data_IF_291096779848
#
_entry.id   IF_291096779848
#
_cell.length_a   1.000
_cell.length_b   1.000
_cell.length_c   1.000
_cell.angle_alpha   90.00
_cell.angle_beta   90.00
_cell.angle_gamma   90.00
#
_symmetry.space_group_name_H-M   'P 1'
#
loop_
_entity.id
_entity.type
_entity.pdbx_description
1 polymer ?
#
# COMPACT_ATOMS: atom_id res chain seq x y z
N UNK A 1 13.08 1.73 15.23
CA UNK A 1 14.09 1.08 16.18
C UNK A 1 15.16 2.12 16.33
N UNK A 2 15.37 1.74 17.52
CA UNK A 2 16.33 2.66 18.31
C UNK A 2 17.05 1.92 18.99
N UNK A 3 18.81 1.43 18.45
CA UNK A 3 20.17 1.11 18.50
C UNK A 3 20.95 1.95 19.56
N UNK A 4 20.97 2.16 20.66
CA UNK A 4 21.88 2.84 21.15
C UNK A 4 22.38 1.73 22.85
N UNK A 5 23.73 2.24 23.66
CA UNK A 5 23.86 1.39 24.49
C UNK A 5 23.84 2.67 25.68
N UNK A 6 23.86 4.00 25.83
CA UNK A 6 23.61 4.88 26.33
C UNK A 6 22.60 4.50 26.93
N UNK A 7 22.33 4.47 27.63
CA UNK A 7 20.50 4.70 28.54
C UNK A 7 19.67 5.74 28.32
N UNK A 8 20.73 7.24 28.69
CA UNK A 8 19.97 8.47 28.22
C UNK A 8 19.27 8.67 26.97
N UNK A 9 21.04 8.49 26.26
CA UNK A 9 20.25 8.84 24.56
C UNK A 9 19.41 7.97 23.92
N UNK A 10 19.05 6.46 24.66
CA UNK A 10 17.78 5.75 24.27
C UNK A 10 16.77 6.71 24.55
N UNK A 11 16.61 6.92 26.04
CA UNK A 11 15.24 7.89 26.49
C UNK A 11 14.90 9.01 25.97
N UNK A 12 15.72 9.92 25.75
CA UNK A 12 16.06 10.92 24.81
C UNK A 12 15.36 10.71 23.66
N UNK A 13 15.69 9.70 22.74
CA UNK A 13 15.07 9.95 21.47
C UNK A 13 13.87 8.88 21.60
N UNK A 14 13.66 8.16 22.39
CA UNK A 14 12.07 7.34 22.71
C UNK A 14 11.00 8.57 23.01
N UNK A 15 11.26 9.45 23.97
CA UNK A 15 10.62 10.58 24.12
C UNK A 15 10.37 11.03 23.52
N UNK A 16 11.21 12.02 22.69
CA UNK A 16 10.86 12.94 21.51
C UNK A 16 10.45 12.09 20.01
N UNK A 17 11.02 10.84 19.88
CA UNK A 17 9.64 10.41 18.72
C UNK A 17 8.56 9.57 19.06
N UNK A 18 8.02 9.35 20.27
CA UNK A 18 6.94 8.93 21.03
C UNK A 18 6.18 10.27 20.88
N UNK A 19 6.26 11.69 20.91
CA UNK A 19 5.73 12.88 20.68
C UNK A 19 5.24 13.22 19.49
N UNK A 20 6.42 12.77 18.68
CA UNK A 20 5.66 12.71 17.11
C UNK A 20 4.98 11.27 16.50
N UNK A 21 4.55 10.97 17.29
CA UNK A 21 3.27 9.47 16.77
C UNK A 21 4.40 8.47 16.77
N UNK A 22 5.54 8.27 16.56
CA UNK A 22 6.28 7.02 16.52
C UNK A 22 6.52 5.84 17.21
N UNK A 23 6.16 4.35 16.96
CA UNK A 23 6.39 3.38 17.43
C UNK A 23 7.55 3.13 17.90
N UNK A 24 8.14 3.12 19.14
CA UNK A 24 9.73 2.80 19.24
C UNK A 24 10.04 1.68 19.47
N UNK A 25 10.62 0.92 19.10
CA UNK A 25 11.45 -0.53 19.22
C UNK A 25 12.74 -0.29 19.83
N UNK A 26 13.08 -0.29 21.29
CA UNK A 26 13.99 0.01 21.93
C UNK A 26 15.12 -1.31 22.23
N UNK A 27 16.69 -1.07 21.79
CA UNK A 27 17.38 -2.39 21.77
C UNK A 27 19.25 -1.72 22.28
N UNK A 28 19.22 -2.10 23.44
CA UNK A 28 20.67 -1.77 24.17
C UNK A 28 21.94 -2.23 23.32
N UNK A 29 21.72 -3.11 22.46
CA UNK A 29 23.48 -3.33 21.74
C UNK A 29 22.78 -4.09 19.73
N UNK A 30 23.68 -4.28 18.87
CA UNK A 30 22.79 -4.65 17.83
C UNK A 30 22.78 -6.15 17.68
N UNK A 31 22.94 -6.69 18.85
CA UNK A 31 22.42 -8.12 19.55
C UNK A 31 21.11 -8.38 18.96
N UNK A 32 20.99 -7.51 20.54
CA UNK A 32 19.25 -6.97 20.72
C UNK A 32 18.56 -6.93 19.26
N UNK A 33 18.88 -5.97 18.63
CA UNK A 33 18.39 -4.95 18.22
C UNK A 33 17.93 -6.44 16.53
N UNK A 34 19.41 -7.30 16.51
CA UNK A 34 18.89 -8.29 15.64
C UNK A 34 17.67 -9.29 16.15
N UNK A 35 17.62 -9.56 17.30
CA UNK A 35 16.56 -10.22 17.89
C UNK A 35 15.38 -9.97 18.00
N UNK A 36 15.17 -8.64 17.79
CA UNK A 36 13.78 -7.52 17.82
C UNK A 36 13.17 -7.38 16.47
N UNK A 37 14.27 -7.62 15.40
CA UNK A 37 14.24 -7.51 14.26
C UNK A 37 13.20 -8.14 13.40
N UNK A 38 13.21 -9.27 13.70
CA UNK A 38 12.14 -10.24 13.14
C UNK A 38 10.68 -10.71 13.83
N UNK A 39 10.65 -9.98 14.93
CA UNK A 39 9.71 -9.83 15.33
C UNK A 39 8.39 -8.60 15.82
N UNK A 40 9.06 -7.32 15.70
CA UNK A 40 8.68 -5.65 15.90
C UNK A 40 8.80 -5.12 14.43
N UNK A 41 9.23 -5.97 13.29
CA UNK A 41 9.64 -5.60 11.77
C UNK A 41 9.49 -3.66 11.48
N UNK A 42 10.90 -3.36 12.13
CA UNK A 42 10.80 -1.60 12.25
C UNK A 42 11.03 -1.00 11.17
N UNK A 43 10.58 -0.01 10.84
CA UNK A 43 10.61 0.90 9.32
C UNK A 43 11.82 1.72 9.27
N UNK A 44 12.16 1.95 10.17
CA UNK A 44 13.89 2.28 10.14
C UNK A 44 14.37 2.09 11.50
N UNK A 45 15.81 2.05 11.43
CA UNK A 45 16.72 2.14 12.54
C UNK A 45 17.61 3.22 12.68
N UNK A 46 17.75 3.78 13.99
CA UNK A 46 18.63 4.50 14.48
C UNK A 46 19.61 3.95 15.37
N UNK A 47 20.90 4.21 14.53
CA UNK A 47 21.77 3.66 15.69
C UNK A 47 23.28 4.92 15.94
N UNK A 48 22.97 4.76 17.44
CA UNK A 48 23.83 5.38 18.08
C UNK A 48 25.39 4.81 18.06
N UNK A 49 26.44 5.19 17.15
CA UNK A 49 27.45 4.51 17.79
C UNK A 49 28.78 4.76 18.39
N UNK A 50 28.08 5.46 18.87
CA UNK A 50 29.16 6.02 20.34
C UNK A 50 29.28 5.53 21.67
N UNK A 51 30.48 4.90 21.69
CA UNK A 51 30.28 4.00 22.77
C UNK A 51 31.09 4.29 23.98
N UNK A 52 30.53 3.58 25.06
CA UNK A 52 30.25 4.37 26.74
C UNK A 52 31.31 3.30 27.18
N UNK A 53 32.15 2.41 26.93
CA UNK A 53 33.09 1.31 27.07
C UNK A 53 33.56 0.70 26.51
N UNK A 54 35.27 0.64 26.69
CA UNK A 54 36.14 0.07 25.63
C UNK A 54 36.08 -1.30 25.64
N UNK A 55 35.08 -1.89 25.35
CA UNK A 55 35.11 -3.11 24.52
C UNK A 55 35.47 -3.37 23.22
N UNK A 56 36.96 -4.60 22.77
CA UNK A 56 37.30 -4.66 21.94
C UNK A 56 37.28 -5.53 21.00
N UNK A 57 36.02 -5.02 20.42
CA UNK A 57 35.76 -6.34 19.36
C UNK A 57 34.95 -5.48 18.15
N UNK A 58 35.18 -5.59 17.14
CA UNK A 58 34.20 -5.06 15.86
C UNK A 58 33.06 -5.96 15.63
N UNK A 59 31.62 -5.98 15.56
CA UNK A 59 30.63 -6.88 15.65
C UNK A 59 29.59 -6.20 14.58
N UNK A 60 30.15 -5.43 13.91
CA UNK A 60 29.07 -4.61 13.00
C UNK A 60 29.02 -5.09 11.76
N UNK A 61 29.00 -6.47 11.94
CA UNK A 61 28.14 -7.61 10.70
C UNK A 61 26.82 -7.20 11.09
N UNK A 62 26.72 -7.68 12.60
CA UNK A 62 25.37 -7.11 12.77
C UNK A 62 24.72 -5.78 11.95
N UNK A 63 25.09 -5.21 11.79
CA UNK A 63 24.42 -3.56 11.63
C UNK A 63 24.64 -4.18 9.77
N UNK A 64 26.00 -4.41 9.54
CA UNK A 64 25.37 -4.77 7.93
C UNK A 64 24.03 -5.62 7.70
N UNK A 65 24.21 -6.69 8.60
CA UNK A 65 22.47 -7.27 8.45
C UNK A 65 21.82 -6.31 8.62
N UNK A 66 21.26 -4.90 9.74
CA UNK A 66 20.36 -4.15 9.79
C UNK A 66 20.36 -3.65 8.60
N UNK A 67 21.46 -3.02 8.08
CA UNK A 67 21.63 -2.20 6.56
C UNK A 67 20.85 -2.71 5.92
N UNK A 68 20.97 -4.37 5.94
CA UNK A 68 20.21 -5.08 4.40
C UNK A 68 19.16 -5.54 4.45
N UNK A 69 18.63 -5.55 5.73
CA UNK A 69 17.34 -6.17 6.29
C UNK A 69 16.27 -4.79 6.49
N UNK A 70 16.85 -3.51 6.71
CA UNK A 70 16.27 -2.18 6.25
C UNK A 70 16.49 -1.64 5.64
N UNK A 71 16.93 -2.43 4.31
CA UNK A 71 18.01 -1.30 2.94
C UNK A 71 18.10 -0.19 2.97
N UNK A 72 18.95 0.09 3.83
CA UNK A 72 19.88 1.45 3.79
C UNK A 72 19.04 2.51 5.00
N UNK A 73 17.89 2.26 5.28
CA UNK A 73 16.98 2.86 5.62
C UNK A 73 17.21 2.82 7.28
N UNK A 74 18.45 3.73 7.16
CA UNK A 74 19.42 3.49 8.73
C UNK A 74 20.35 4.51 9.03
N UNK A 75 19.87 6.06 9.92
CA UNK A 75 20.22 7.12 10.72
C UNK A 75 21.23 6.56 11.37
N UNK A 76 22.92 7.19 10.80
CA UNK A 76 23.78 6.82 12.12
C UNK A 76 24.13 8.41 13.11
N UNK A 77 23.69 8.13 14.20
CA UNK A 77 24.02 8.94 15.63
C UNK A 77 25.79 8.75 15.79
N UNK A 78 26.34 9.76 14.98
CA UNK A 78 27.72 9.71 15.90
C UNK A 78 28.30 11.06 16.61
N UNK A 79 29.07 10.87 17.74
CA UNK A 79 29.47 11.74 18.22
C UNK A 79 31.16 12.22 18.04
N UNK A 80 31.74 12.85 19.63
CA UNK A 80 33.61 13.02 18.65
C UNK A 80 34.26 11.56 18.74
N UNK A 81 34.36 11.04 17.19
CA UNK A 81 35.30 10.25 17.05
C UNK A 81 34.89 9.81 15.70
N UNK A 82 36.24 9.09 14.75
CA UNK A 82 36.18 8.64 13.60
C UNK A 82 36.09 7.51 13.40
N UNK A 83 35.08 6.27 13.65
CA UNK A 83 35.26 5.15 12.86
C UNK A 83 35.07 4.36 11.95
N UNK A 84 36.59 3.94 11.11
CA UNK A 84 36.10 3.60 10.11
C UNK A 84 35.51 2.63 9.76
N UNK A 85 35.38 1.60 10.31
CA UNK A 85 34.12 0.85 9.48
C UNK A 85 32.80 1.20 9.54
N UNK A 86 32.43 1.99 10.25
CA UNK A 86 31.03 2.99 10.63
C UNK A 86 30.88 4.19 9.15
N UNK A 87 32.61 4.88 8.76
CA UNK A 87 32.59 5.07 7.79
C UNK A 87 32.36 4.78 6.26
N UNK A 88 32.66 3.07 6.45
CA UNK A 88 32.47 2.00 4.97
C UNK A 88 30.98 1.98 5.04
N UNK A 89 30.45 1.58 6.17
CA UNK A 89 28.91 1.40 5.64
C UNK A 89 28.18 2.21 5.60
N UNK A 90 28.54 3.85 5.85
CA UNK A 90 27.99 5.04 5.33
C UNK A 90 28.46 5.22 3.98
N UNK A 91 28.96 4.65 3.16
CA UNK A 91 29.48 4.57 2.18
C UNK A 91 28.87 3.82 1.24
N UNK A 92 29.15 2.57 1.97
CA UNK A 92 28.65 1.35 0.88
C UNK A 92 26.61 1.51 0.95
N UNK A 93 26.12 2.02 2.04
CA UNK A 93 24.60 1.69 2.10
C UNK A 93 23.96 3.69 1.91
N UNK A 94 24.90 4.57 1.43
CA UNK A 94 24.73 6.02 1.46
C UNK A 94 23.80 6.37 2.49
N UNK A 95 23.87 5.99 3.94
CA UNK A 95 23.55 6.30 4.84
C UNK A 95 23.57 7.55 5.55
N UNK A 96 22.45 8.04 6.03
CA UNK A 96 22.73 9.59 6.53
C UNK A 96 22.94 9.33 7.93
N UNK A 97 23.75 10.64 8.39
CA UNK A 97 24.77 10.90 9.35
C UNK A 97 24.19 12.02 9.98
N UNK A 98 24.12 12.34 10.99
CA UNK A 98 23.51 13.14 12.33
C UNK A 98 24.75 13.22 13.22
N UNK A 99 24.97 14.26 13.85
CA UNK A 99 25.98 14.62 15.21
C UNK A 99 24.85 14.53 16.56
N UNK A 100 25.29 13.73 17.22
CA UNK A 100 24.77 14.07 18.62
C UNK A 100 23.89 15.04 19.21
N UNK A 101 25.11 16.10 19.20
CA UNK A 101 25.30 17.49 19.31
C UNK A 101 23.60 18.46 18.99
N UNK A 102 23.30 17.77 17.61
CA UNK A 102 22.29 18.01 16.39
C UNK A 102 20.86 17.12 16.79
N UNK A 103 20.73 16.13 17.10
CA UNK A 103 19.86 14.77 17.16
C UNK A 103 18.99 15.59 17.40
N UNK A 104 18.60 16.39 18.42
CA UNK A 104 16.94 16.73 18.49
C UNK A 104 16.70 17.52 17.16
N UNK A 105 17.64 18.57 16.57
CA UNK A 105 17.51 19.86 15.78
C UNK A 105 17.09 18.87 13.79
N UNK A 106 18.09 17.57 14.07
CA UNK A 106 18.09 16.84 12.95
C UNK A 106 17.21 15.67 12.13
N UNK A 107 16.92 15.03 13.64
CA UNK A 107 16.42 13.75 13.71
C UNK A 107 15.26 13.45 13.13
N UNK A 108 14.73 14.65 12.83
CA UNK A 108 12.75 14.50 12.57
C UNK A 108 12.96 15.03 10.84
N UNK A 109 13.91 15.66 10.22
CA UNK A 109 13.92 16.19 9.08
C UNK A 109 14.36 14.90 8.66
N UNK A 110 15.71 14.72 9.02
CA UNK A 110 16.39 13.35 8.65
C UNK A 110 15.91 12.32 8.32
N UNK A 111 14.50 11.91 9.28
CA UNK A 111 13.36 11.06 9.42
C UNK A 111 12.75 10.91 8.43
N UNK A 112 12.18 12.22 8.24
CA UNK A 112 11.40 12.72 6.66
C UNK A 112 12.34 12.63 5.43
N UNK A 113 13.35 12.82 5.40
CA UNK A 113 14.43 12.39 4.45
C UNK A 113 14.50 11.57 3.86
N UNK A 114 13.90 10.21 4.91
CA UNK A 114 14.64 9.00 4.62
C UNK A 114 13.58 8.46 3.48
N UNK A 115 14.42 7.60 2.74
CA UNK A 115 13.40 7.07 1.80
C UNK A 115 12.13 6.64 2.56
N UNK A 116 11.24 7.01 2.60
CA UNK A 116 10.00 6.27 2.89
C UNK A 116 10.02 5.33 3.32
N UNK A 117 9.85 4.14 4.37
CA UNK A 117 9.73 2.54 3.61
C UNK A 117 9.01 2.04 2.79
N UNK A 118 9.79 1.57 2.53
CA UNK A 118 9.23 0.97 0.48
C UNK A 118 8.40 -0.16 1.43
N UNK A 119 7.22 0.18 2.04
CA UNK A 119 6.07 -0.18 1.86
C UNK A 119 5.37 -0.38 0.45
N UNK A 120 6.50 -0.11 -0.31
CA UNK A 120 6.24 -0.85 -1.31
C UNK A 120 6.38 -2.30 -0.87
N UNK A 121 5.44 -2.53 -0.21
CA UNK A 121 4.62 -4.06 -0.32
C UNK A 121 4.73 -3.94 -2.16
N UNK A 122 5.54 -4.65 -2.67
CA UNK A 122 5.10 -4.89 -4.22
C UNK A 122 3.46 -5.08 -4.09
N UNK A 123 2.88 -3.90 -4.58
CA UNK A 123 1.64 -4.64 -4.68
C UNK A 123 1.41 -5.46 -5.85
N UNK A 124 0.98 -6.29 -5.89
CA UNK A 124 1.07 -7.65 -6.60
C UNK A 124 -0.41 -7.28 -7.67
N UNK A 125 -0.55 -6.61 -8.18
CA UNK A 125 -1.85 -6.62 -9.19
C UNK A 125 -1.60 -7.83 -9.98
N UNK A 126 -3.17 -8.79 -9.45
CA UNK A 126 -3.30 -9.69 -10.36
C UNK A 126 -4.32 -9.43 -11.66
N UNK A 127 -4.03 -9.46 -13.06
CA UNK A 127 -5.33 -8.62 -14.19
C UNK A 127 -6.54 -9.89 -14.28
N UNK A 128 -7.65 -9.44 -13.95
CA UNK A 128 -9.14 -10.07 -13.78
C UNK A 128 -9.27 -10.36 -15.94
N UNK A 129 -9.77 -11.29 -15.67
CA UNK A 129 -10.24 -11.81 -17.28
C UNK A 129 -11.60 -11.59 -17.25
N UNK A 130 -12.35 -10.76 -18.24
CA UNK A 130 -13.60 -10.59 -18.93
C UNK A 130 -14.34 -12.32 -18.67
N UNK A 131 -14.98 -12.62 -18.24
CA UNK A 131 -15.48 -14.05 -18.71
C UNK A 131 -16.78 -13.73 -19.50
N UNK A 132 -18.03 -12.74 -18.92
CA UNK A 132 -19.41 -12.67 -19.21
C UNK A 132 -19.39 -11.21 -19.54
N UNK A 133 -19.96 -10.60 -20.57
CA UNK A 133 -20.34 -9.27 -21.14
C UNK A 133 -21.95 -9.39 -21.62
N UNK A 134 -23.20 -9.22 -20.65
CA UNK A 134 -24.38 -8.78 -21.64
C UNK A 134 -24.36 -8.53 -22.84
N UNK A 135 -23.67 -7.07 -22.96
CA UNK A 135 -24.04 -6.25 -24.51
C UNK A 135 -23.31 -7.79 -25.67
N UNK A 136 -22.42 -8.20 -25.66
CA UNK A 136 -21.89 -9.75 -26.22
C UNK A 136 -22.96 -10.93 -26.86
N UNK A 137 -23.84 -10.97 -25.82
CA UNK A 137 -25.10 -12.02 -25.90
C UNK A 137 -25.86 -11.79 -26.87
N UNK A 138 -26.37 -12.79 -27.78
CA UNK A 138 -27.31 -12.69 -28.49
C UNK A 138 -28.76 -12.45 -28.04
N UNK A 139 -29.58 -11.41 -29.16
CA UNK A 139 -30.68 -11.57 -28.46
C UNK A 139 -32.01 -12.96 -28.49
N UNK A 140 -32.42 -12.64 -27.21
CA UNK A 140 -33.47 -14.73 -27.49
C UNK A 140 -34.43 -13.95 -28.49
N UNK A 141 -34.85 -15.02 -29.09
CA UNK A 141 -35.41 -14.63 -30.38
C UNK A 141 -36.80 -15.04 -29.95
N UNK A 142 -37.62 -13.58 -30.86
CA UNK A 142 -38.61 -13.50 -30.47
C UNK A 142 -38.68 -11.83 -29.82
N UNK A 143 -37.65 -11.30 -29.37
CA UNK A 143 -37.50 -10.30 -28.28
C UNK A 143 -37.09 -8.76 -29.46
N UNK A 144 -37.65 -7.69 -28.97
CA UNK A 144 -37.58 -6.92 -30.31
C UNK A 144 -37.27 -5.27 -29.44
N UNK A 145 -36.98 -6.06 -28.10
CA UNK A 145 -36.57 -4.42 -27.56
C UNK A 145 -34.81 -3.53 -27.81
N UNK A 146 -35.14 -2.20 -28.01
CA UNK A 146 -33.92 -1.87 -28.06
C UNK A 146 -32.95 -1.81 -26.94
N UNK A 147 -31.63 -2.23 -27.46
CA UNK A 147 -30.32 -2.24 -26.04
C UNK A 147 -31.00 -2.38 -24.98
N UNK A 148 -30.65 -2.77 -23.91
CA UNK A 148 -30.67 -2.88 -22.53
C UNK A 148 -30.12 -1.64 -21.59
N UNK A 149 -31.06 -1.21 -20.82
CA UNK A 149 -30.92 0.09 -20.28
C UNK A 149 -29.21 -0.15 -19.25
N UNK A 150 -28.65 -1.09 -18.84
CA UNK A 150 -27.78 -1.69 -18.54
C UNK A 150 -26.67 -2.79 -18.88
N UNK A 151 -25.53 -2.97 -18.29
CA UNK A 151 -24.69 -3.95 -19.14
C UNK A 151 -24.32 -4.28 -17.82
N UNK A 152 -23.60 -5.87 -17.60
CA UNK A 152 -23.55 -6.56 -16.85
C UNK A 152 -22.32 -7.64 -17.11
N UNK A 153 -20.99 -7.17 -16.34
CA UNK A 153 -19.82 -8.26 -16.79
C UNK A 153 -19.84 -9.30 -15.40
N UNK A 154 -19.01 -10.30 -15.95
CA UNK A 154 -18.52 -10.92 -14.45
C UNK A 154 -17.09 -11.19 -14.95
N UNK A 155 -16.17 -11.06 -14.15
CA UNK A 155 -14.43 -11.04 -14.09
C UNK A 155 -14.09 -12.32 -13.25
N UNK A 156 -13.16 -12.59 -14.11
CA UNK A 156 -12.73 -13.97 -13.17
C UNK A 156 -10.84 -13.78 -12.84
N UNK A 157 -10.71 -13.60 -11.43
CA UNK A 157 -9.61 -13.83 -10.92
C UNK A 157 -9.09 -14.87 -10.25
N UNK A 158 -7.86 -15.94 -10.40
CA UNK A 158 -8.24 -17.16 -9.75
C UNK A 158 -9.78 -17.87 -9.28
N UNK A 159 -10.00 -18.46 -8.07
CA UNK A 159 -10.92 -18.32 -7.56
C UNK A 159 -11.91 -17.32 -7.24
N UNK A 160 -11.33 -16.04 -7.84
CA UNK A 160 -12.07 -14.83 -7.14
C UNK A 160 -12.77 -14.28 -8.42
N UNK A 161 -14.36 -14.14 -8.32
CA UNK A 161 -15.51 -13.72 -9.38
C UNK A 161 -16.02 -12.02 -8.93
N UNK A 162 -16.06 -10.84 -10.02
CA UNK A 162 -16.66 -10.12 -9.55
C UNK A 162 -17.51 -9.90 -10.61
N UNK A 163 -18.83 -9.92 -10.36
CA UNK A 163 -19.65 -9.16 -10.84
C UNK A 163 -20.21 -8.14 -10.70
N UNK A 164 -20.64 -7.55 -12.11
CA UNK A 164 -20.62 -5.82 -11.91
C UNK A 164 -21.47 -5.79 -12.84
N UNK A 165 -22.31 -4.64 -12.19
CA UNK A 165 -24.04 -3.99 -13.55
C UNK A 165 -23.49 -2.46 -13.63
N UNK A 166 -23.58 -1.71 -14.55
CA UNK A 166 -23.13 -0.65 -14.65
C UNK A 166 -24.99 -0.15 -15.41
N UNK A 167 -25.67 0.61 -14.66
CA UNK A 167 -26.68 1.32 -15.04
C UNK A 167 -26.70 2.90 -15.10
N UNK A 168 -27.70 3.86 -15.91
CA UNK A 168 -28.45 5.06 -15.17
C UNK A 168 -28.36 5.40 -14.26
N UNK A 169 -27.68 6.15 -13.86
CA UNK A 169 -27.90 6.62 -12.46
C UNK A 169 -29.70 6.94 -12.66
N UNK A 170 -30.24 6.74 -11.34
CA UNK A 170 -31.93 7.26 -11.23
C UNK A 170 -31.50 8.66 -10.73
N UNK A 171 -30.86 9.23 -10.52
CA UNK A 171 -31.03 11.01 -9.68
C UNK A 171 -29.78 11.34 -10.92
N UNK A 172 -29.43 11.38 -11.28
CA UNK A 172 -28.40 11.90 -12.97
C UNK A 172 -28.35 11.32 -13.99
N UNK A 173 -28.92 11.76 -15.07
CA UNK A 173 -28.98 11.08 -16.04
C UNK A 173 -27.33 11.39 -16.95
N UNK A 174 -26.69 11.90 -16.52
CA UNK A 174 -25.52 12.28 -16.83
C UNK A 174 -24.11 10.93 -16.13
N UNK A 175 -24.92 10.94 -15.20
CA UNK A 175 -24.34 9.42 -14.39
C UNK A 175 -24.53 8.39 -14.88
N UNK A 176 -23.24 7.35 -14.24
CA UNK A 176 -23.59 5.67 -14.07
C UNK A 176 -23.39 5.52 -12.87
N UNK A 177 -24.31 4.51 -12.23
CA UNK A 177 -24.42 4.03 -11.08
C UNK A 177 -23.60 2.62 -11.47
N UNK A 178 -22.34 2.38 -10.78
CA UNK A 178 -22.02 0.92 -10.96
C UNK A 178 -22.08 0.10 -9.55
N UNK A 179 -22.40 -0.69 -9.82
CA UNK A 179 -22.75 -1.77 -8.47
C UNK A 179 -21.83 -3.15 -8.94
N UNK A 180 -20.96 -3.63 -7.55
CA UNK A 180 -20.12 -4.71 -7.91
C UNK A 180 -20.36 -5.81 -6.87
N UNK A 181 -20.45 -6.93 -6.82
CA UNK A 181 -19.90 -7.61 -6.00
C UNK A 181 -19.08 -8.76 -5.95
N UNK A 182 -18.12 -8.91 -5.35
CA UNK A 182 -16.88 -10.08 -5.42
C UNK A 182 -17.29 -11.38 -4.19
N UNK A 183 -17.18 -12.40 -4.72
CA UNK A 183 -17.37 -13.70 -5.04
C UNK A 183 -16.14 -14.43 -4.85
N UNK A 184 -16.07 -15.56 -4.14
CA UNK A 184 -15.05 -16.60 -4.12
C UNK A 184 -15.63 -18.00 -4.52
N UNK A 185 -15.50 -18.02 -5.87
CA UNK A 185 -15.98 -19.60 -5.99
C UNK A 185 -15.35 -20.89 -5.28
N UNK A 186 -14.34 -20.93 -4.75
CA UNK A 186 -13.28 -22.12 -4.30
C UNK A 186 -13.98 -22.25 -3.12
N UNK A 187 -14.16 -20.84 -2.41
CA UNK A 187 -14.88 -20.53 -0.91
C UNK A 187 -16.09 -20.01 -0.59
N UNK A 188 -17.12 -20.07 -0.96
CA UNK A 188 -18.41 -19.36 -1.24
C UNK A 188 -18.80 -18.74 0.11
N UNK A 189 -18.25 -18.94 1.57
CA UNK A 189 -18.30 -18.52 2.76
C UNK A 189 -17.51 -17.49 2.96
N UNK A 190 -16.45 -17.22 2.19
CA UNK A 190 -15.25 -16.53 2.40
C UNK A 190 -16.38 -14.94 2.90
N UNK A 191 -15.60 -14.67 3.86
CA UNK A 191 -16.07 -13.06 4.31
C UNK A 191 -15.13 -12.31 2.97
N UNK A 192 -15.97 -11.25 2.22
CA UNK A 192 -14.67 -10.32 1.66
C UNK A 192 -15.24 -9.21 2.03
N UNK A 193 -15.35 -8.82 4.01
CA UNK A 193 -15.61 -7.59 4.05
C UNK A 193 -14.65 -6.52 3.91
N UNK A 194 -15.09 -4.96 4.17
CA UNK A 194 -13.99 -4.36 4.17
C UNK A 194 -12.73 -4.18 3.16
N UNK A 195 -12.80 -4.96 2.54
CA UNK A 195 -11.99 -4.68 1.03
C UNK A 195 -11.71 -3.31 0.73
N UNK A 196 -10.67 -3.07 0.29
CA UNK A 196 -10.84 -1.44 -0.26
C UNK A 196 -11.02 -1.74 -1.79
N UNK A 197 -11.74 -1.29 -2.27
CA UNK A 197 -12.17 -1.16 -4.05
C UNK A 197 -11.83 0.28 -4.37
N UNK A 198 -11.13 0.54 -5.76
CA UNK A 198 -11.06 1.92 -5.98
C UNK A 198 -11.22 2.19 -7.32
N UNK A 199 -11.58 3.10 -7.95
CA UNK A 199 -11.89 3.55 -9.34
C UNK A 199 -10.45 4.52 -8.97
N UNK A 200 -10.13 3.80 -11.05
CA UNK A 200 -8.92 5.14 -11.44
C UNK A 200 -8.95 4.76 -12.32
N UNK A 201 -9.11 6.36 -12.58
CA UNK A 201 -8.87 7.17 -13.70
C UNK A 201 -7.70 6.91 -14.75
N UNK A 202 -7.51 8.00 -15.52
CA UNK A 202 -6.12 7.92 -16.39
C UNK A 202 -5.01 8.93 -15.46
N UNK A 203 -5.51 10.12 -14.89
CA UNK A 203 -4.90 11.06 -13.96
C UNK A 203 -4.63 10.24 -12.30
N UNK A 204 -5.15 9.12 -12.22
CA UNK A 204 -4.92 8.72 -10.77
C UNK A 204 -6.68 8.35 -10.36
N UNK A 205 -6.66 7.74 -8.86
CA UNK A 205 -8.18 7.76 -8.27
C UNK A 205 -9.49 8.34 -8.50
N UNK A 206 -10.44 8.30 -8.85
CA UNK A 206 -11.55 9.13 -8.76
C UNK A 206 -12.11 8.62 -7.60
N UNK A 207 -12.46 7.46 -7.06
CA UNK A 207 -13.28 7.42 -5.76
C UNK A 207 -12.98 5.77 -5.12
N UNK A 208 -13.25 5.57 -4.01
CA UNK A 208 -12.53 4.49 -3.17
C UNK A 208 -14.09 4.40 -2.22
N UNK A 209 -14.14 3.21 -2.16
CA UNK A 209 -15.15 2.18 -1.58
C UNK A 209 -14.57 1.23 -0.79
N UNK A 210 -15.71 0.60 0.13
CA UNK A 210 -15.48 -0.78 0.76
C UNK A 210 -16.37 -1.53 0.50
N UNK A 211 -16.34 -3.08 0.44
CA UNK A 211 -17.01 -3.62 0.40
C UNK A 211 -17.95 -3.96 1.70
N UNK A 212 -18.88 -4.43 1.56
CA UNK A 212 -20.04 -5.04 3.03
C UNK A 212 -19.56 -6.41 3.05
N UNK A 213 -20.13 -6.99 4.13
CA UNK A 213 -20.12 -8.56 4.40
C UNK A 213 -20.63 -9.48 4.02
N UNK A 214 -21.61 -8.86 2.27
CA UNK A 214 -21.63 -9.65 1.03
C UNK A 214 -20.78 -9.50 0.38
N UNK A 215 -19.68 -8.97 0.12
CA UNK A 215 -18.61 -8.50 -0.76
C UNK A 215 -19.32 -7.31 -1.79
N UNK A 216 -20.13 -6.90 -1.53
CA UNK A 216 -20.45 -5.65 -2.35
C UNK A 216 -20.21 -3.86 -2.14
N UNK A 217 -20.26 -3.47 -3.68
CA UNK A 217 -19.55 -2.36 -3.18
C UNK A 217 -20.47 -1.67 -4.30
N UNK A 218 -20.45 0.00 -4.89
CA UNK A 218 -21.15 0.82 -5.00
C UNK A 218 -20.41 1.81 -6.04
N UNK A 219 -20.84 2.40 -6.57
CA UNK A 219 -20.26 3.86 -6.87
C UNK A 219 -20.86 4.47 -8.09
N UNK A 220 -21.24 5.94 -7.71
CA UNK A 220 -21.86 7.10 -8.96
C UNK A 220 -20.46 7.89 -9.61
N UNK A 221 -20.75 7.54 -10.90
CA UNK A 221 -19.33 8.05 -11.49
C UNK A 221 -19.61 8.38 -12.96
N UNK A 222 -18.93 9.52 -13.49
CA UNK A 222 -19.05 10.49 -15.09
C UNK A 222 -18.62 9.36 -15.92
N UNK A 223 -19.13 10.08 -16.86
CA UNK A 223 -18.41 8.97 -18.19
C UNK A 223 -17.39 9.26 -18.60
N UNK A 224 -16.40 8.54 -18.27
CA UNK A 224 -14.71 8.44 -18.38
C UNK A 224 -14.23 6.73 -19.27
N UNK A 225 -13.62 7.33 -19.87
CA UNK A 225 -12.42 6.89 -20.56
C UNK A 225 -11.40 6.10 -20.27
N UNK A 226 -10.86 4.83 -20.15
CA UNK A 226 -10.33 3.92 -19.20
C UNK A 226 -10.01 3.83 -18.19
N UNK A 227 -10.92 3.95 -17.44
CA UNK A 227 -11.44 3.47 -16.20
C UNK A 227 -11.43 1.64 -15.76
N UNK A 228 -10.76 1.77 -14.58
CA UNK A 228 -10.35 0.22 -14.27
C UNK A 228 -10.67 0.30 -12.33
N UNK A 229 -11.11 -0.95 -12.42
CA UNK A 229 -11.83 -1.03 -10.61
C UNK A 229 -10.47 -2.01 -10.35
N UNK A 230 -9.98 -1.68 -9.30
CA UNK A 230 -8.83 -2.34 -8.41
C UNK A 230 -9.36 -2.54 -7.21
N UNK A 231 -9.54 -3.96 -6.41
CA UNK A 231 -10.17 -4.30 -5.50
C UNK A 231 -8.87 -5.02 -4.54
N UNK A 232 -8.67 -4.75 -3.59
CA UNK A 232 -8.04 -5.15 -2.10
C UNK A 232 -8.21 -7.03 -2.21
N UNK A 233 -7.79 -8.02 -1.96
CA UNK A 233 -7.90 -9.26 -2.09
C UNK A 233 -7.07 -9.68 -0.88
N UNK A 234 -6.16 -9.34 -0.34
CA UNK A 234 -5.29 -9.55 0.71
C UNK A 234 -4.43 -8.34 1.44
N UNK A 235 -3.95 -8.48 2.25
CA UNK A 235 -2.65 -7.44 2.24
C UNK A 235 -1.52 -7.40 1.23
N UNK A 236 -1.65 -6.31 0.84
CA UNK A 236 -0.62 -6.02 -0.20
C UNK A 236 -0.99 -6.85 -1.70
N UNK A 237 -2.30 -7.46 -2.01
CA UNK A 237 -2.38 -8.50 -3.13
C UNK A 237 -4.23 -7.81 -4.11
N UNK A 238 -3.57 -7.43 -5.12
CA UNK A 238 -5.29 -6.62 -5.55
C UNK A 238 -5.21 -7.19 -7.02
N UNK A 239 -6.76 -7.12 -7.59
CA UNK A 239 -7.17 -7.46 -8.65
C UNK A 239 -7.15 -6.09 -9.13
N UNK A 240 -6.80 -6.13 -10.79
CA UNK A 240 -7.47 -4.69 -11.59
C UNK A 240 -8.02 -5.61 -12.79
N UNK A 241 -9.00 -4.82 -12.92
CA UNK A 241 -10.08 -4.73 -14.17
C UNK A 241 -10.04 -3.46 -14.42
N UNK A 242 -10.06 -3.80 -16.23
CA UNK A 242 -10.98 -2.63 -16.99
C UNK A 242 -12.35 -2.67 -17.34
N UNK A 243 -12.65 -1.52 -17.42
CA UNK A 243 -14.05 -1.79 -17.73
C UNK A 243 -14.29 -0.84 -19.05
N UNK A 244 -14.89 -2.01 -19.87
CA UNK A 244 -15.04 -1.56 -21.21
C UNK A 244 -15.56 -0.45 -21.61
N UNK A 245 -15.21 0.16 -22.73
CA UNK A 245 -15.91 1.86 -23.10
C UNK A 245 -17.13 1.53 -23.07
N UNK A 246 -18.12 2.96 -22.25
CA UNK A 246 -19.07 3.15 -21.87
C UNK A 246 -19.98 3.44 -23.46
N UNK A 247 -19.44 3.35 -23.97
CA UNK A 247 -20.23 4.27 -25.31
C UNK A 247 -21.58 3.49 -26.04
N UNK A 248 -22.05 2.77 -25.31
CA UNK A 248 -23.57 2.31 -25.01
C UNK A 248 -24.27 3.11 -24.26
N UNK A 249 -24.22 4.41 -23.40
CA UNK A 249 -24.46 5.27 -22.47
C UNK A 249 -25.23 6.41 -23.57
N UNK A 250 -23.95 6.64 -24.91
CA UNK A 250 -24.33 7.70 -25.61
C UNK A 250 -25.31 8.11 -26.13
N UNK A 251 -25.74 6.20 -26.72
CA UNK A 251 -26.69 5.74 -28.08
C UNK A 251 -28.19 5.92 -26.83
N UNK A 252 -28.66 6.22 -25.51
CA UNK A 252 -29.65 6.17 -25.15
C UNK A 252 -30.54 7.54 -24.85
N UNK A 253 -29.37 8.18 -24.81
CA UNK A 253 -30.04 9.78 -24.76
C UNK A 253 -29.91 10.52 -26.12
N UNK A 254 -29.89 9.79 -27.41
CA UNK A 254 -29.89 10.21 -28.26
C UNK A 254 -31.51 9.63 -29.24
N UNK A 255 -32.08 9.15 -28.44
CA UNK A 255 -33.35 8.52 -28.89
C UNK A 255 -34.93 8.71 -28.39
N UNK A 256 -34.15 10.59 -27.32
CA UNK A 256 -35.12 10.89 -26.47
C UNK A 256 -35.40 12.52 -26.40
N UNK A 257 -34.93 13.01 -27.70
CA UNK A 257 -35.08 13.81 -28.53
C UNK A 257 -36.07 14.51 -29.52
#
# INVERSE_FOLDING_TARGET
MVIAEDPWARDTIRVFLSSMGCHCVMASSIEHALAKLGQENPDAAIADTHRTTAATSPRLSGLDEICRRLRGRIIIVTGEGHDPEVAALIQKYSLPRIWRERLLQDLWDTLNSLPQPSSVVRRVIYSARLIFDSFLQPAPAGIRISQPAGRRFVYQAYSLMVDLALEPSQTDSRRISLVGQLLDSAEPERQLDALSVALQGPKGPIAVASTNKFGEFHFELDLEQNVKLEIETAANQWISLVLPRQEWFQRGVAGAA
#
